data_IF_826569241105
#
_entry.id   IF_826569241105
#
_cell.length_a   1.000
_cell.length_b   1.000
_cell.length_c   1.000
_cell.angle_alpha   90.00
_cell.angle_beta   90.00
_cell.angle_gamma   90.00
#
_symmetry.space_group_name_H-M   'P 1'
#
loop_
_entity.id
_entity.type
_entity.pdbx_description
1 polymer ?
#
# COMPACT_ATOMS: atom_id res chain seq x y z
N UNK A 1 30.62 5.16 44.86
CA UNK A 1 30.56 6.38 43.63
C UNK A 1 28.79 6.51 43.70
N UNK A 2 27.85 7.04 44.75
CA UNK A 2 26.24 7.43 44.69
C UNK A 2 26.08 7.91 43.48
N UNK A 3 25.41 7.83 42.73
CA UNK A 3 24.40 8.52 41.54
C UNK A 3 23.63 9.71 42.17
N UNK A 4 24.06 11.17 41.92
CA UNK A 4 23.14 12.00 42.41
C UNK A 4 21.94 11.82 41.97
N UNK A 5 20.59 12.37 42.46
CA UNK A 5 19.41 11.98 42.11
C UNK A 5 19.01 13.12 40.50
N UNK A 6 19.97 14.16 40.77
CA UNK A 6 20.08 15.22 39.54
C UNK A 6 20.63 14.48 38.47
N UNK A 7 21.81 13.45 38.50
CA UNK A 7 22.21 12.75 37.02
C UNK A 7 20.92 11.75 36.74
N UNK A 8 20.32 10.89 37.51
CA UNK A 8 19.74 9.81 37.22
C UNK A 8 18.33 10.88 36.98
N UNK A 9 18.11 12.30 36.85
CA UNK A 9 16.89 12.89 36.30
C UNK A 9 17.36 13.04 34.90
N UNK A 10 18.44 13.61 34.85
CA UNK A 10 19.07 14.20 33.52
C UNK A 10 19.13 12.92 32.45
N UNK A 11 19.16 11.56 33.23
CA UNK A 11 19.91 10.30 32.31
C UNK A 11 18.03 10.13 31.70
N UNK A 12 17.02 10.16 32.64
CA UNK A 12 15.96 9.87 32.41
C UNK A 12 14.84 10.65 31.18
N UNK A 13 15.73 11.63 31.48
CA UNK A 13 15.03 13.27 30.31
C UNK A 13 15.61 12.53 29.14
N UNK A 14 17.01 12.39 28.96
CA UNK A 14 17.51 11.77 27.46
C UNK A 14 17.16 10.90 27.47
N UNK A 15 16.84 9.30 27.98
CA UNK A 15 15.99 8.27 27.66
C UNK A 15 15.06 8.85 26.46
N UNK A 16 14.45 9.50 27.12
CA UNK A 16 12.79 10.06 26.76
C UNK A 16 12.98 10.64 25.31
N UNK A 17 14.05 11.34 25.49
CA UNK A 17 14.10 12.33 24.51
C UNK A 17 14.78 11.33 23.52
N UNK A 18 15.21 10.55 23.51
CA UNK A 18 16.23 9.54 22.49
C UNK A 18 15.00 8.74 22.02
N UNK A 19 13.86 8.14 22.85
CA UNK A 19 12.63 7.39 22.39
C UNK A 19 11.88 8.12 21.45
N UNK A 20 11.76 9.20 21.55
CA UNK A 20 10.49 10.35 21.27
C UNK A 20 11.18 10.38 19.83
N UNK A 21 12.20 10.80 19.70
CA UNK A 21 12.84 10.76 18.14
C UNK A 21 12.56 9.42 17.65
N UNK A 22 13.03 8.47 18.31
CA UNK A 22 12.61 7.28 17.11
C UNK A 22 11.40 6.85 17.16
N UNK A 23 11.00 7.31 17.78
CA UNK A 23 8.94 7.18 17.41
C UNK A 23 8.98 7.78 16.22
N UNK A 24 9.28 9.04 16.11
CA UNK A 24 8.98 10.21 15.16
C UNK A 24 9.11 9.88 14.05
N UNK A 25 10.54 9.07 13.66
CA UNK A 25 11.25 8.47 12.38
C UNK A 25 10.59 7.22 11.97
N UNK A 26 9.40 6.52 12.83
CA UNK A 26 9.34 5.23 12.54
C UNK A 26 7.66 6.19 12.03
N UNK A 27 6.92 6.86 12.43
CA UNK A 27 5.71 7.12 12.11
C UNK A 27 5.64 7.91 10.73
N UNK A 28 6.02 7.47 10.02
CA UNK A 28 6.78 8.60 8.89
C UNK A 28 5.02 8.44 7.55
N UNK A 29 4.18 8.35 8.23
CA UNK A 29 3.24 8.11 7.28
C UNK A 29 2.15 8.82 7.34
N UNK A 30 1.66 9.97 8.41
CA UNK A 30 0.64 10.49 9.31
C UNK A 30 1.22 11.49 10.33
N UNK A 31 1.09 12.55 9.55
CA UNK A 31 1.79 13.86 10.76
C UNK A 31 0.55 14.18 11.65
N UNK A 32 -0.31 14.19 11.92
CA UNK A 32 -1.85 13.89 12.55
C UNK A 32 -1.82 13.26 13.98
N UNK A 33 -0.57 11.71 13.69
CA UNK A 33 -0.53 10.59 14.55
C UNK A 33 0.84 11.10 15.58
N UNK A 34 1.47 11.67 15.08
CA UNK A 34 2.30 11.90 15.50
C UNK A 34 2.84 12.85 16.16
N UNK A 35 1.95 14.13 16.31
CA UNK A 35 1.44 15.40 17.10
C UNK A 35 1.11 14.84 18.22
N UNK A 36 -0.40 13.81 18.09
CA UNK A 36 -0.69 13.03 19.19
C UNK A 36 0.48 12.51 20.12
N UNK A 37 1.00 11.59 19.52
CA UNK A 37 2.50 11.25 19.94
C UNK A 37 3.09 12.05 20.74
N UNK A 38 3.88 12.97 20.55
CA UNK A 38 4.11 14.45 20.62
C UNK A 38 3.90 14.96 22.50
N UNK A 39 2.57 15.03 22.30
CA UNK A 39 1.59 15.70 23.21
C UNK A 39 1.74 14.09 24.23
N UNK A 40 1.25 13.19 24.34
CA UNK A 40 1.49 12.17 24.99
C UNK A 40 3.26 12.12 25.78
N UNK A 41 4.09 12.02 25.16
CA UNK A 41 5.40 11.91 25.53
C UNK A 41 5.65 13.02 26.42
N UNK A 42 5.59 13.97 26.22
CA UNK A 42 5.58 15.41 26.66
C UNK A 42 4.35 15.52 27.92
N UNK A 43 3.28 15.10 27.98
CA UNK A 43 2.82 15.02 29.66
C UNK A 43 2.65 14.14 30.03
N UNK A 44 3.27 12.81 29.68
CA UNK A 44 3.74 11.63 30.81
C UNK A 44 4.98 11.34 30.47
N UNK A 45 5.88 11.61 30.28
CA UNK A 45 7.46 10.74 30.78
C UNK A 45 7.26 10.24 31.88
N UNK A 46 7.83 8.40 31.48
CA UNK A 46 8.09 7.92 30.63
C UNK A 46 6.55 6.76 30.28
N UNK A 47 5.25 7.20 30.60
CA UNK A 47 4.23 6.36 30.48
C UNK A 47 3.97 6.76 29.10
N UNK A 48 3.81 7.43 28.43
CA UNK A 48 3.90 7.98 26.94
C UNK A 48 4.51 7.20 26.10
N UNK A 49 5.79 6.40 26.02
CA UNK A 49 6.02 5.27 25.86
C UNK A 49 5.71 3.79 25.51
N UNK A 50 4.99 3.41 27.17
CA UNK A 50 4.26 2.42 27.15
C UNK A 50 3.12 2.78 26.95
N UNK A 51 2.17 3.57 26.85
CA UNK A 51 0.95 4.23 25.73
C UNK A 51 1.39 3.63 24.33
N UNK A 52 2.06 3.67 23.87
CA UNK A 52 2.85 3.98 22.43
C UNK A 52 3.03 3.24 21.90
N UNK A 53 3.67 1.50 22.91
CA UNK A 53 3.76 0.20 22.40
C UNK A 53 2.17 -0.46 22.41
N UNK A 54 1.49 -0.03 23.04
CA UNK A 54 0.39 -0.74 23.42
C UNK A 54 -0.90 -0.18 22.20
N UNK A 55 -1.42 1.34 21.98
CA UNK A 55 -2.01 1.89 21.26
C UNK A 55 -1.31 2.30 20.02
N UNK A 56 -0.25 3.07 19.95
CA UNK A 56 0.69 3.62 18.83
C UNK A 56 0.74 2.89 17.68
N UNK A 57 1.36 2.18 18.07
CA UNK A 57 2.05 1.06 16.49
C UNK A 57 0.65 0.35 16.10
N UNK A 58 0.75 0.58 14.60
CA UNK A 58 -0.19 -0.27 13.93
C UNK A 58 0.24 -1.53 13.46
N UNK A 59 -0.43 -2.79 14.61
CA UNK A 59 0.29 -3.86 14.38
C UNK A 59 -0.36 -4.78 12.85
N UNK A 60 -1.37 -4.26 12.49
CA UNK A 60 -1.85 -4.69 10.74
C UNK A 60 -0.42 -4.65 9.78
N UNK A 61 0.36 -5.48 9.87
CA UNK A 61 1.30 -5.97 8.74
C UNK A 61 0.15 -6.44 7.96
N UNK A 62 -0.13 -5.50 7.11
CA UNK A 62 -0.67 -5.89 5.47
C UNK A 62 0.46 -6.43 4.99
N UNK A 63 0.38 -8.24 5.06
CA UNK A 63 0.89 -9.17 4.57
C UNK A 63 -0.03 -9.07 3.47
N UNK A 64 0.44 -8.70 2.25
CA UNK A 64 0.60 -9.10 0.80
C UNK A 64 0.00 -10.34 0.60
N UNK A 65 -0.73 -10.92 0.12
CA UNK A 65 -1.08 -12.52 0.05
C UNK A 65 0.17 -13.06 -0.65
N UNK A 66 1.06 -13.94 -0.13
CA UNK A 66 2.57 -13.97 -0.35
C UNK A 66 2.30 -15.25 -1.37
N UNK A 67 0.88 -15.74 -1.34
CA UNK A 67 0.17 -16.70 -2.77
C UNK A 67 -0.19 -16.59 -3.40
N UNK A 68 0.05 -16.12 -4.69
CA UNK A 68 -0.45 -16.55 -5.89
C UNK A 68 -1.82 -17.52 -6.21
N UNK A 69 -2.87 -17.17 -6.30
CA UNK A 69 -3.42 -18.38 -6.63
C UNK A 69 -2.75 -19.00 -7.98
N UNK A 70 -2.33 -20.68 -7.80
CA UNK A 70 -2.18 -21.36 -9.01
C UNK A 70 -2.51 -20.98 -10.36
N UNK A 71 -3.72 -21.08 -10.66
CA UNK A 71 -4.33 -20.37 -11.57
C UNK A 71 -4.10 -19.12 -12.80
N UNK A 72 -3.39 -18.30 -11.51
CA UNK A 72 -3.31 -16.97 -11.84
C UNK A 72 -1.86 -17.38 -12.51
N UNK A 73 -0.78 -17.99 -11.95
CA UNK A 73 0.47 -18.72 -12.08
C UNK A 73 0.58 -19.19 -13.15
N UNK A 74 -0.30 -20.14 -13.70
CA UNK A 74 -0.32 -21.04 -14.97
C UNK A 74 -0.64 -19.92 -15.79
N UNK A 75 -1.74 -19.27 -16.12
CA UNK A 75 -1.80 -18.32 -16.86
C UNK A 75 -0.84 -17.16 -17.17
N UNK A 76 0.11 -16.97 -16.21
CA UNK A 76 1.49 -16.20 -16.42
C UNK A 76 2.07 -16.58 -17.52
N UNK A 77 2.63 -18.17 -16.95
CA UNK A 77 3.09 -18.82 -17.68
C UNK A 77 2.92 -19.29 -19.30
N UNK A 78 2.00 -19.27 -19.25
CA UNK A 78 0.89 -19.94 -20.55
C UNK A 78 1.47 -18.52 -21.79
N UNK A 79 0.85 -17.28 -21.25
CA UNK A 79 1.16 -16.22 -22.12
C UNK A 79 2.70 -16.06 -22.09
N UNK A 80 3.52 -16.07 -21.30
CA UNK A 80 5.24 -15.56 -21.22
C UNK A 80 5.86 -16.45 -22.70
N UNK A 81 5.34 -17.56 -23.29
CA UNK A 81 5.54 -18.04 -24.18
C UNK A 81 5.45 -17.28 -25.85
N UNK A 82 4.80 -16.18 -25.64
CA UNK A 82 4.04 -15.48 -26.41
C UNK A 82 4.90 -14.17 -26.82
N UNK A 83 6.26 -14.37 -25.86
CA UNK A 83 6.62 -12.96 -25.59
C UNK A 83 7.81 -13.07 -27.00
N UNK A 84 7.66 -12.27 -27.61
CA UNK A 84 8.50 -12.00 -28.47
C UNK A 84 10.00 -11.86 -28.70
N UNK A 85 10.26 -10.87 -27.37
CA UNK A 85 11.49 -10.01 -27.01
C UNK A 85 11.83 -10.91 -25.21
N UNK A 86 12.57 -11.99 -25.68
CA UNK A 86 13.05 -12.37 -24.04
C UNK A 86 13.59 -11.49 -22.90
N UNK A 87 14.57 -10.24 -23.40
CA UNK A 87 14.66 -9.14 -22.38
C UNK A 87 13.82 -8.93 -21.48
N UNK A 88 12.00 -8.57 -22.09
CA UNK A 88 10.89 -8.42 -21.23
C UNK A 88 10.79 -9.23 -20.14
N UNK A 89 10.95 -10.92 -20.46
CA UNK A 89 10.90 -11.96 -19.43
C UNK A 89 11.08 -11.70 -18.12
N UNK A 90 11.81 -10.97 -17.59
CA UNK A 90 11.94 -10.82 -15.76
C UNK A 90 10.44 -9.57 -15.84
N UNK A 91 10.68 -8.45 -16.50
CA UNK A 91 9.51 -7.18 -16.42
C UNK A 91 8.59 -8.37 -16.33
N UNK A 92 7.89 -9.18 -16.86
CA UNK A 92 6.61 -9.34 -16.64
C UNK A 92 6.35 -10.37 -15.63
N UNK A 93 7.67 -11.22 -15.35
CA UNK A 93 7.34 -12.36 -14.24
C UNK A 93 7.10 -11.35 -12.41
N UNK A 94 7.72 -9.94 -12.94
CA UNK A 94 7.98 -8.94 -12.07
C UNK A 94 6.60 -8.07 -11.55
N UNK A 95 5.80 -8.25 -12.88
CA UNK A 95 4.55 -7.50 -12.85
C UNK A 95 3.48 -8.60 -12.59
N UNK A 96 3.44 -9.76 -13.05
CA UNK A 96 2.46 -11.14 -12.46
C UNK A 96 3.09 -11.42 -10.85
N UNK A 97 4.01 -10.97 -10.41
CA UNK A 97 4.59 -11.44 -8.85
C UNK A 97 3.91 -10.24 -8.15
N UNK A 98 3.63 -8.74 -9.01
CA UNK A 98 3.07 -8.12 -8.00
C UNK A 98 1.64 -7.51 -8.07
N UNK A 99 1.15 -7.79 -9.23
CA UNK A 99 -0.51 -7.45 -9.55
C UNK A 99 -1.60 -8.38 -9.43
N UNK A 100 -0.85 -9.92 -9.31
CA UNK A 100 -1.77 -10.85 -9.54
C UNK A 100 -2.79 -10.97 -11.22
N UNK A 101 -2.21 -10.55 -11.64
CA UNK A 101 -2.49 -10.53 -13.05
C UNK A 101 -1.30 -10.86 -14.23
N UNK A 102 -1.93 -11.52 -14.93
CA UNK A 102 -0.80 -12.25 -16.15
C UNK A 102 -0.85 -10.72 -16.97
N UNK A 103 -0.26 -10.99 -18.17
CA UNK A 103 0.07 -9.98 -19.37
C UNK A 103 -0.58 -11.07 -20.46
N UNK A 104 -1.33 -10.14 -21.05
CA UNK A 104 -2.12 -10.72 -22.00
C UNK A 104 -0.91 -10.06 -23.80
N UNK A 105 -1.00 -10.63 -24.47
CA UNK A 105 -0.35 -10.50 -26.07
C UNK A 105 -1.16 -10.36 -26.75
N UNK A 106 -1.45 -9.80 -27.93
CA UNK A 106 -2.47 -9.96 -29.33
C UNK A 106 -3.37 -8.73 -28.88
N UNK A 107 -3.38 -8.56 -27.79
CA UNK A 107 -4.68 -7.32 -27.13
C UNK A 107 -5.21 -6.31 -28.63
N UNK A 108 -6.08 -6.47 -29.15
CA UNK A 108 -7.03 -5.26 -30.21
C UNK A 108 -7.22 -4.15 -29.17
N UNK A 109 -6.57 -2.62 -29.19
CA UNK A 109 -6.62 -1.75 -28.60
C UNK A 109 -7.48 -0.42 -28.97
N UNK A 110 -8.52 -0.01 -29.10
CA UNK A 110 -9.11 1.04 -29.42
C UNK A 110 -8.79 2.76 -28.20
N UNK A 111 -8.49 3.33 -29.19
CA UNK A 111 -7.85 4.70 -28.53
C UNK A 111 -9.34 5.65 -28.44
N UNK A 112 -9.52 6.13 -27.33
CA UNK A 112 -10.76 7.38 -27.26
C UNK A 112 -9.90 8.70 -27.35
N UNK A 113 -10.14 9.80 -27.88
CA UNK A 113 -9.94 11.17 -27.72
C UNK A 113 -10.35 12.01 -26.66
N UNK A 114 -11.94 11.60 -26.84
CA UNK A 114 -12.67 12.63 -26.08
C UNK A 114 -13.64 11.50 -25.41
N UNK A 115 -13.98 11.97 -24.60
CA UNK A 115 -15.31 11.87 -23.26
C UNK A 115 -16.60 10.95 -24.23
N UNK A 116 -16.98 11.89 -25.36
CA UNK A 116 -18.07 11.78 -26.08
C UNK A 116 -17.67 10.47 -27.00
N UNK A 117 -17.39 10.21 -27.41
CA UNK A 117 -16.49 9.15 -28.52
C UNK A 117 -16.36 7.71 -27.28
N UNK A 118 -16.24 8.19 -26.34
CA UNK A 118 -15.98 7.25 -25.52
C UNK A 118 -17.40 6.21 -25.00
N UNK A 119 -17.95 7.23 -24.56
CA UNK A 119 -19.77 6.69 -23.68
C UNK A 119 -19.98 6.38 -24.78
N UNK A 120 -20.65 7.12 -26.34
CA UNK A 120 -21.09 6.27 -27.29
C UNK A 120 -20.57 5.22 -27.53
N UNK A 121 -19.52 4.93 -27.26
CA UNK A 121 -19.20 3.19 -28.02
C UNK A 121 -19.12 2.38 -26.51
N UNK A 122 -19.38 3.34 -25.11
CA UNK A 122 -19.33 2.01 -24.47
C UNK A 122 -21.30 1.94 -23.99
N UNK A 123 -22.15 2.79 -24.72
CA UNK A 123 -23.33 2.50 -24.71
C UNK A 123 -23.63 1.42 -26.12
N UNK A 124 -23.33 1.78 -26.96
CA UNK A 124 -23.38 0.39 -28.04
C UNK A 124 -22.18 -0.72 -27.49
N UNK A 125 -21.72 -0.77 -26.66
CA UNK A 125 -21.54 -2.14 -26.54
C UNK A 125 -22.36 -2.99 -25.49
N UNK A 126 -22.35 -1.91 -24.29
CA UNK A 126 -24.00 -2.32 -23.60
C UNK A 126 -25.19 -2.69 -23.72
N UNK A 127 -25.74 -1.98 -25.10
CA UNK A 127 -26.70 -2.76 -25.90
C UNK A 127 -26.43 -3.94 -26.93
N UNK A 128 -25.29 -4.35 -27.09
CA UNK A 128 -24.64 -5.51 -27.64
C UNK A 128 -24.58 -6.99 -26.21
N UNK A 129 -24.67 -6.48 -25.26
CA UNK A 129 -24.43 -7.53 -23.95
C UNK A 129 -25.58 -8.59 -24.08
N UNK A 130 -25.35 -9.60 -23.95
CA UNK A 130 -26.67 -10.52 -23.24
C UNK A 130 -26.28 -10.95 -22.55
N UNK A 131 -25.46 -11.38 -21.62
CA UNK A 131 -25.40 -12.15 -20.22
C UNK A 131 -25.01 -11.27 -18.87
N UNK A 132 -23.94 -10.58 -19.23
CA UNK A 132 -23.40 -9.83 -18.10
C UNK A 132 -22.78 -8.62 -18.31
N UNK A 133 -22.90 -7.31 -17.54
CA UNK A 133 -22.21 -6.10 -17.91
C UNK A 133 -21.18 -5.78 -16.87
N UNK A 134 -20.11 -6.47 -16.48
CA UNK A 134 -19.42 -5.46 -15.36
C UNK A 134 -18.53 -4.02 -15.42
N UNK A 135 -19.27 -3.15 -14.34
CA UNK A 135 -18.59 -2.09 -14.88
C UNK A 135 -18.27 -1.86 -13.14
N UNK A 136 -16.68 -0.60 -13.89
CA UNK A 136 -15.85 -0.49 -12.44
C UNK A 136 -16.03 1.02 -12.59
N UNK A 137 -16.62 1.86 -11.82
CA UNK A 137 -16.29 3.33 -11.85
C UNK A 137 -16.10 4.20 -10.60
N UNK A 138 -15.16 5.31 -10.13
CA UNK A 138 -14.83 5.97 -9.28
C UNK A 138 -16.47 6.98 -9.16
N UNK A 139 -17.04 7.30 -9.41
CA UNK A 139 -18.38 7.79 -9.55
C UNK A 139 -19.47 7.66 -10.23
N UNK A 140 -20.47 7.51 -9.82
CA UNK A 140 -21.62 7.36 -10.80
C UNK A 140 -22.91 8.07 -10.16
N UNK A 141 -23.35 9.28 -11.07
CA UNK A 141 -24.09 10.44 -10.26
C UNK A 141 -25.72 9.65 -11.35
N UNK A 142 -26.76 10.32 -10.67
CA UNK A 142 -28.07 10.01 -11.12
C UNK A 142 -28.50 11.36 -11.44
#
# INVERSE_FOLDING_TARGET
MSVNAEEMLSWFFIINAAITVVVIILERRRPEKTVAWLIIFAAFPPLGFVLYLLVGRNWKRHKLNEEFSPYVKELVYKEMHHIENPDYIPLVKLLAENSDSPIFVDNSITIFRSGDEKFEALINEMKKAKHHIHLEYYMIKS
#
